data_IF_421384944655
#
_entry.id   IF_421384944655
#
_cell.length_a   1.000
_cell.length_b   1.000
_cell.length_c   1.000
_cell.angle_alpha   90.00
_cell.angle_beta   90.00
_cell.angle_gamma   90.00
#
_symmetry.space_group_name_H-M   'P 1'
#
loop_
_entity.id
_entity.type
_entity.pdbx_description
1 polymer ?
#
# COMPACT_ATOMS: atom_id res chain seq x y z
N UNK A 1 -1.16 30.34 10.16
CA UNK A 1 -1.86 29.16 10.30
C UNK A 1 -0.43 27.84 10.07
N UNK A 2 -0.09 28.53 9.04
CA UNK A 2 0.99 26.78 8.91
C UNK A 2 1.83 26.61 9.38
N UNK A 3 2.31 27.02 10.38
CA UNK A 3 4.06 26.28 10.96
C UNK A 3 3.34 25.79 12.41
N UNK A 4 1.98 26.18 12.84
CA UNK A 4 1.10 25.79 14.26
C UNK A 4 0.25 24.77 13.36
N UNK A 5 -0.28 24.76 12.62
CA UNK A 5 -0.99 23.61 11.95
C UNK A 5 0.16 22.50 11.44
N UNK A 6 1.13 22.47 11.33
CA UNK A 6 2.48 22.04 10.59
C UNK A 6 2.77 20.99 11.54
N UNK A 7 3.10 21.74 12.81
CA UNK A 7 3.37 21.09 14.05
C UNK A 7 1.96 20.56 14.79
N UNK A 8 1.00 20.74 14.72
CA UNK A 8 -0.18 20.08 15.27
C UNK A 8 -0.25 18.47 14.58
N UNK A 9 -0.06 18.63 13.36
CA UNK A 9 0.36 17.65 12.18
C UNK A 9 0.94 16.89 12.59
N UNK A 10 2.36 17.11 13.03
CA UNK A 10 3.58 16.18 13.20
C UNK A 10 3.50 15.40 14.67
N UNK A 11 2.92 16.38 15.25
CA UNK A 11 2.41 15.81 17.06
C UNK A 11 1.64 14.85 17.09
N UNK A 12 0.31 15.25 16.48
CA UNK A 12 -0.48 14.09 15.93
C UNK A 12 -0.43 12.83 15.51
N UNK A 13 0.67 12.92 14.32
CA UNK A 13 1.42 11.57 13.50
C UNK A 13 1.86 10.84 14.24
N UNK A 14 3.00 12.07 15.07
CA UNK A 14 3.99 11.01 16.01
C UNK A 14 3.60 10.38 16.90
N UNK A 15 2.49 10.96 17.50
CA UNK A 15 1.61 10.56 18.83
C UNK A 15 1.25 9.52 18.62
N UNK A 16 0.25 9.58 17.44
CA UNK A 16 -0.57 8.33 17.18
C UNK A 16 -0.14 7.25 16.62
N UNK A 17 1.17 7.17 15.68
CA UNK A 17 2.29 6.54 15.63
C UNK A 17 2.84 5.00 16.85
N UNK A 18 2.71 6.08 18.10
CA UNK A 18 3.78 5.37 19.17
C UNK A 18 2.33 4.83 19.65
N UNK A 19 1.27 4.97 19.92
CA UNK A 19 0.03 4.00 20.48
C UNK A 19 -0.47 3.26 19.82
N UNK A 20 0.16 3.43 18.33
CA UNK A 20 -0.62 2.21 17.30
C UNK A 20 -2.11 2.07 17.27
N UNK A 21 -2.72 0.92 16.54
CA UNK A 21 -4.00 0.69 15.86
C UNK A 21 -4.80 1.85 15.81
N UNK A 22 -6.05 1.43 16.67
CA UNK A 22 -6.75 2.87 16.37
C UNK A 22 -6.72 4.35 16.99
N UNK A 23 -5.59 4.29 17.24
CA UNK A 23 -5.15 5.41 18.09
C UNK A 23 -5.19 7.14 17.37
N UNK A 24 -4.20 6.64 16.01
CA UNK A 24 -3.86 7.29 15.03
C UNK A 24 -5.08 8.29 14.35
N UNK A 25 -6.55 7.24 14.39
CA UNK A 25 -7.29 8.30 14.19
C UNK A 25 -8.23 8.91 15.04
N UNK A 26 -8.25 8.56 16.25
CA UNK A 26 -8.71 9.34 17.51
C UNK A 26 -7.91 10.61 17.70
N UNK A 27 -6.64 10.71 17.78
CA UNK A 27 -5.73 11.65 17.68
C UNK A 27 -5.67 12.63 16.49
N UNK A 28 -6.70 11.55 14.99
CA UNK A 28 -6.13 12.64 13.81
C UNK A 28 -7.68 13.41 13.89
N UNK A 29 -9.05 13.25 14.91
CA UNK A 29 -10.00 13.72 15.08
C UNK A 29 -9.64 14.61 16.05
N UNK A 30 -8.97 14.59 16.73
CA UNK A 30 -8.57 15.86 18.28
C UNK A 30 -7.63 16.80 17.53
N UNK A 31 -6.72 16.49 16.59
CA UNK A 31 -6.00 17.23 15.51
C UNK A 31 -7.48 18.34 14.86
N UNK A 32 -8.19 17.57 13.95
CA UNK A 32 -8.66 18.47 13.56
C UNK A 32 -9.67 19.30 14.25
N UNK A 33 -10.29 18.94 15.61
CA UNK A 33 -11.16 19.52 16.68
C UNK A 33 -9.91 20.67 16.50
N UNK A 34 -8.76 20.54 17.15
CA UNK A 34 -7.72 21.75 17.09
C UNK A 34 -7.51 22.73 16.06
N UNK A 35 -7.67 22.59 14.99
CA UNK A 35 -7.45 23.27 13.65
C UNK A 35 -8.79 23.94 13.78
N UNK A 36 -9.88 23.38 14.20
CA UNK A 36 -11.30 24.13 13.73
C UNK A 36 -11.23 25.28 15.45
N UNK A 37 -10.82 24.93 16.69
CA UNK A 37 -10.92 25.81 17.64
C UNK A 37 -9.54 26.84 17.77
N UNK A 38 -8.38 26.44 17.25
CA UNK A 38 -7.28 27.00 17.81
C UNK A 38 -6.83 27.90 16.54
N UNK A 39 -6.97 27.68 15.02
CA UNK A 39 -6.88 28.50 14.12
C UNK A 39 -8.31 28.85 13.64
N UNK A 40 -9.36 28.94 13.63
CA UNK A 40 -10.09 29.31 13.18
C UNK A 40 -10.66 29.07 11.83
N UNK A 41 -10.35 27.18 11.40
CA UNK A 41 -10.37 26.47 10.55
C UNK A 41 -11.21 26.41 10.18
N UNK A 42 -12.02 25.93 8.95
CA UNK A 42 -12.65 24.88 8.37
C UNK A 42 -12.05 23.85 8.09
N UNK A 43 -12.99 22.75 9.26
CA UNK A 43 -12.55 21.37 8.72
C UNK A 43 -12.78 20.95 7.13
N UNK A 44 -11.55 19.86 6.69
CA UNK A 44 -11.83 19.45 5.11
C UNK A 44 -13.03 18.24 4.88
N UNK A 45 -13.07 18.06 4.33
CA UNK A 45 -14.43 17.22 4.06
C UNK A 45 -13.78 15.58 4.16
N UNK A 46 -14.48 14.98 5.30
CA UNK A 46 -14.13 13.40 5.48
C UNK A 46 -13.56 12.23 4.32
N UNK A 47 -12.37 11.70 4.39
CA UNK A 47 -12.35 10.60 3.57
C UNK A 47 -13.34 9.90 3.08
N UNK A 48 -14.32 9.91 3.44
CA UNK A 48 -15.81 9.17 3.13
C UNK A 48 -15.31 8.53 1.58
N UNK A 49 -15.07 8.71 0.66
CA UNK A 49 -14.82 7.83 -0.62
C UNK A 49 -13.72 6.63 -0.19
N UNK A 50 -12.83 6.96 0.49
CA UNK A 50 -11.37 6.41 0.81
C UNK A 50 -11.91 5.22 1.91
N UNK A 51 -12.66 5.36 2.82
CA UNK A 51 -13.43 4.62 3.64
C UNK A 51 -14.22 3.69 2.84
N UNK A 52 -15.09 4.21 2.08
CA UNK A 52 -15.62 3.37 1.20
C UNK A 52 -14.86 1.99 0.52
N UNK A 53 -14.50 2.37 -0.15
CA UNK A 53 -13.61 1.37 -0.96
C UNK A 53 -12.55 0.67 0.01
N UNK A 54 -11.82 1.28 0.89
CA UNK A 54 -11.40 0.52 1.55
C UNK A 54 -12.48 -1.05 2.54
N UNK A 55 -13.20 -0.58 2.65
CA UNK A 55 -14.41 -1.37 3.38
C UNK A 55 -14.79 -2.35 2.24
N UNK A 56 -15.27 -1.95 1.09
CA UNK A 56 -15.60 -2.67 -0.01
C UNK A 56 -14.98 -4.15 -0.04
N UNK A 57 -13.53 -3.26 -0.28
CA UNK A 57 -11.92 -4.60 -0.57
C UNK A 57 -11.78 -5.65 0.14
N UNK A 58 -11.39 -4.66 1.71
CA UNK A 58 -11.80 -5.52 3.31
C UNK A 58 -13.36 -6.78 3.28
N UNK A 59 -14.34 -6.00 3.02
CA UNK A 59 -15.07 -7.13 2.77
C UNK A 59 -14.83 -8.11 2.11
N UNK A 60 -14.44 -7.93 0.82
CA UNK A 60 -13.87 -9.10 -0.33
C UNK A 60 -13.21 -10.12 0.47
N UNK A 61 -12.06 -9.21 0.67
CA UNK A 61 -10.69 -10.11 1.17
C UNK A 61 -11.12 -10.90 2.28
N UNK A 62 -12.09 -10.80 3.44
CA UNK A 62 -12.38 -11.39 4.30
C UNK A 62 -13.52 -12.81 3.78
N UNK A 63 -14.11 -12.04 2.90
CA UNK A 63 -14.74 -12.75 1.88
C UNK A 63 -14.07 -14.70 1.76
N UNK A 64 -13.26 -13.79 1.06
CA UNK A 64 -11.93 -14.65 0.27
C UNK A 64 -11.26 -16.27 1.44
N UNK A 65 -11.23 -14.72 2.54
CA UNK A 65 -10.75 -15.50 3.66
C UNK A 65 -11.07 -16.59 4.75
N UNK A 66 -12.67 -16.19 4.80
CA UNK A 66 -13.87 -17.16 5.09
C UNK A 66 -13.39 -18.44 4.26
N UNK A 67 -13.38 -18.64 2.70
CA UNK A 67 -13.63 -19.92 1.98
C UNK A 67 -11.83 -20.64 2.35
N UNK A 68 -10.17 -20.10 3.00
CA UNK A 68 -9.64 -20.26 2.80
C UNK A 68 -8.54 -19.83 1.75
N UNK A 69 -9.01 -18.95 0.82
CA UNK A 69 -8.44 -18.77 -0.64
C UNK A 69 -7.39 -17.60 -0.16
N UNK A 70 -7.12 -17.15 1.03
CA UNK A 70 -5.94 -16.14 1.29
C UNK A 70 -4.94 -16.89 2.70
N UNK A 71 -5.36 -18.11 2.53
CA UNK A 71 -4.64 -19.53 3.21
C UNK A 71 -3.39 -19.97 2.09
N UNK A 72 -4.57 -20.20 0.92
CA UNK A 72 -4.09 -21.35 -0.18
C UNK A 72 -2.70 -20.17 -1.00
N UNK A 73 -3.14 -18.54 -0.78
CA UNK A 73 -2.78 -17.86 -1.60
C UNK A 73 -0.77 -17.51 -0.77
N UNK A 74 -1.26 -17.79 0.38
CA UNK A 74 0.10 -18.09 1.05
C UNK A 74 0.92 -19.03 0.91
N UNK A 75 0.37 -20.14 1.03
CA UNK A 75 0.86 -21.38 0.97
C UNK A 75 1.62 -21.33 -0.36
N UNK A 76 0.64 -21.00 -1.42
CA UNK A 76 1.79 -21.09 -2.97
C UNK A 76 2.86 -19.86 -2.37
N UNK A 77 2.40 -18.65 -2.00
CA UNK A 77 3.87 -18.11 -1.77
C UNK A 77 5.07 -18.88 -0.64
N UNK A 78 4.66 -18.97 0.40
CA UNK A 78 5.64 -19.66 0.83
C UNK A 78 6.33 -20.93 0.17
N UNK A 79 5.14 -21.99 -0.36
CA UNK A 79 6.24 -23.10 -1.59
C UNK A 79 7.31 -22.24 -2.57
N UNK A 80 6.83 -21.26 -3.31
CA UNK A 80 7.46 -20.36 -3.89
C UNK A 80 9.05 -19.84 -3.55
N UNK A 81 8.96 -19.25 -2.40
CA UNK A 81 10.46 -19.21 -1.69
C UNK A 81 10.99 -20.08 -1.10
N UNK A 82 10.04 -21.14 -0.51
CA UNK A 82 11.28 -22.46 0.16
C UNK A 82 11.93 -22.64 -1.05
N UNK A 83 11.42 -22.86 -2.62
CA UNK A 83 11.69 -23.71 -3.52
C UNK A 83 13.34 -23.46 -3.56
N UNK A 84 13.43 -21.99 -4.01
CA UNK A 84 14.85 -21.55 -4.13
C UNK A 84 15.13 -20.65 -2.60
N UNK A 85 15.67 -21.20 -2.03
CA UNK A 85 15.86 -20.25 -0.75
C UNK A 85 16.82 -19.36 -0.17
N UNK A 86 18.38 -19.71 -0.99
CA UNK A 86 18.98 -18.91 -1.49
C UNK A 86 19.22 -17.81 -2.07
N UNK A 87 17.73 -17.84 -3.11
CA UNK A 87 17.54 -16.27 -3.76
C UNK A 87 16.32 -15.76 -3.00
N UNK A 88 16.22 -15.59 -1.42
CA UNK A 88 15.30 -15.17 -1.34
C UNK A 88 15.24 -13.83 -1.39
N UNK A 89 16.26 -12.89 -1.04
CA UNK A 89 16.39 -11.37 -1.57
C UNK A 89 15.75 -10.79 -2.60
N UNK A 90 15.65 -12.25 -3.80
CA UNK A 90 14.92 -11.20 -5.41
C UNK A 90 13.71 -12.19 -4.85
N UNK A 91 12.89 -13.13 -4.71
CA UNK A 91 12.20 -13.94 -4.45
C UNK A 91 11.04 -13.18 -3.72
N UNK A 92 11.11 -13.28 -2.79
CA UNK A 92 10.42 -12.14 -1.69
C UNK A 92 9.78 -11.32 -1.65
N UNK A 93 10.41 -10.26 -2.45
CA UNK A 93 9.71 -8.77 -2.99
C UNK A 93 8.87 -8.74 -3.97
N UNK A 94 9.14 -9.76 -5.11
CA UNK A 94 8.48 -10.58 -6.43
C UNK A 94 7.35 -10.93 -5.70
N UNK A 95 7.18 -12.05 -5.15
CA UNK A 95 6.13 -12.66 -4.37
C UNK A 95 5.02 -11.20 -3.58
N UNK A 96 5.81 -10.90 -2.64
CA UNK A 96 5.04 -9.94 -2.10
C UNK A 96 4.27 -8.44 -2.95
N UNK A 97 4.92 -8.36 -3.84
CA UNK A 97 4.82 -7.44 -5.06
C UNK A 97 3.21 -8.09 -5.48
N UNK A 98 3.50 -9.25 -6.19
CA UNK A 98 2.01 -10.14 -7.07
C UNK A 98 1.35 -9.83 -6.07
N UNK A 99 1.01 -10.63 -4.97
CA UNK A 99 0.35 -10.97 -3.70
C UNK A 99 -0.55 -9.84 -3.25
N UNK A 100 0.43 -8.75 -3.36
CA UNK A 100 -0.51 -7.07 -2.47
C UNK A 100 -0.96 -6.32 -4.09
N UNK A 101 -0.53 -6.60 -5.15
CA UNK A 101 -0.97 -6.39 -6.61
C UNK A 101 -2.28 -7.29 -6.94
N UNK A 102 -2.53 -8.75 -6.54
CA UNK A 102 -3.28 -8.78 -7.16
C UNK A 102 -4.89 -8.54 -5.32
N UNK A 103 -4.27 -8.34 -4.38
CA UNK A 103 -4.77 -8.28 -3.20
C UNK A 103 -5.75 -7.07 -2.71
N UNK A 104 -4.65 -5.73 -3.60
CA UNK A 104 -4.89 -4.82 -3.58
C UNK A 104 -4.96 -4.10 -2.23
N UNK A 105 -4.26 -4.46 -1.11
CA UNK A 105 -3.89 -3.72 -0.40
C UNK A 105 -2.29 -4.14 0.35
N UNK A 106 -1.57 -3.66 0.78
CA UNK A 106 -0.33 -4.10 1.19
C UNK A 106 -0.30 -4.46 3.40
N UNK A 107 -1.12 -4.24 3.68
CA UNK A 107 -1.56 -5.54 4.86
C UNK A 107 -1.56 -6.94 4.73
N UNK A 108 -2.10 -7.54 3.63
CA UNK A 108 -1.96 -8.87 3.21
C UNK A 108 -0.20 -9.41 3.34
N UNK A 109 1.22 -8.15 3.31
CA UNK A 109 2.04 -8.84 3.72
C UNK A 109 2.36 -9.17 4.78
N UNK A 110 1.48 -8.64 5.93
CA UNK A 110 1.50 -9.70 7.06
C UNK A 110 1.09 -11.02 7.36
N UNK A 111 0.60 -11.67 6.18
CA UNK A 111 0.57 -12.76 6.23
C UNK A 111 2.14 -13.75 5.70
N UNK A 112 2.67 -13.10 4.73
CA UNK A 112 3.85 -13.57 4.42
C UNK A 112 5.12 -13.36 4.50
N UNK A 113 5.52 -12.42 5.69
CA UNK A 113 6.08 -11.34 6.65
C UNK A 113 7.27 -12.37 7.28
N UNK A 114 6.18 -13.33 8.33
CA UNK A 114 6.69 -14.35 9.25
C UNK A 114 7.17 -15.75 8.47
N UNK A 115 7.12 -15.74 7.06
CA UNK A 115 7.70 -16.98 6.38
C UNK A 115 9.11 -16.61 5.93
N UNK A 116 9.21 -15.40 5.21
CA UNK A 116 10.23 -14.64 4.88
C UNK A 116 11.15 -14.50 5.99
N UNK A 117 11.14 -13.61 7.52
CA UNK A 117 11.60 -13.89 8.52
C UNK A 117 12.66 -15.19 9.11
N UNK A 118 11.51 -16.93 8.73
CA UNK A 118 11.78 -17.75 9.11
C UNK A 118 13.02 -18.59 8.00
N UNK A 119 12.55 -18.85 6.91
CA UNK A 119 13.45 -18.80 5.56
C UNK A 119 14.54 -17.84 5.68
N UNK A 120 14.77 -16.54 5.55
CA UNK A 120 15.51 -15.90 6.22
C UNK A 120 17.11 -16.67 6.65
N UNK A 121 16.10 -16.27 8.00
CA UNK A 121 17.17 -17.72 9.36
C UNK A 121 17.79 -19.06 8.86
N UNK A 122 17.05 -19.59 7.62
CA UNK A 122 17.02 -20.98 7.87
C UNK A 122 18.34 -21.21 6.64
N UNK A 123 18.62 -19.97 5.90
CA UNK A 123 19.73 -20.03 5.03
C UNK A 123 20.52 -18.92 5.13
N UNK A 124 20.78 -18.25 6.35
CA UNK A 124 21.44 -17.61 7.59
C UNK A 124 21.66 -16.06 6.90
N UNK A 125 20.72 -15.70 5.88
CA UNK A 125 20.78 -14.51 5.15
C UNK A 125 20.19 -13.34 5.85
N UNK A 126 20.54 -12.02 6.20
CA UNK A 126 20.01 -11.46 7.31
C UNK A 126 18.12 -11.05 6.76
N UNK A 127 17.51 -11.10 7.83
CA UNK A 127 16.31 -10.97 7.51
C UNK A 127 15.67 -9.73 7.19
N UNK A 128 17.20 -8.04 7.87
CA UNK A 128 17.10 -7.24 7.24
C UNK A 128 16.34 -7.04 5.76
N UNK A 129 17.25 -7.56 5.21
CA UNK A 129 17.28 -7.49 3.11
C UNK A 129 15.94 -7.80 2.93
N UNK A 130 15.18 -9.06 3.16
CA UNK A 130 14.43 -9.66 2.36
C UNK A 130 12.93 -8.88 3.17
N UNK A 131 12.92 -8.77 4.26
CA UNK A 131 11.77 -7.97 4.84
C UNK A 131 11.73 -6.69 4.58
N UNK A 132 12.76 -5.68 4.32
CA UNK A 132 12.60 -4.72 4.00
C UNK A 132 12.13 -4.21 2.75
N UNK A 133 13.11 -5.11 1.78
CA UNK A 133 12.33 -5.19 0.14
C UNK A 133 10.84 -5.39 0.24
N UNK A 134 10.29 -6.46 0.74
CA UNK A 134 9.14 -6.91 0.80
C UNK A 134 8.07 -6.10 0.80
N UNK A 135 8.98 -4.89 2.19
CA UNK A 135 7.67 -4.36 3.12
C UNK A 135 6.83 -3.14 1.83
N UNK A 136 8.50 -2.69 1.06
CA UNK A 136 8.65 -1.86 -0.14
C UNK A 136 7.83 -2.74 -1.00
N UNK A 137 7.74 -3.71 -1.64
CA UNK A 137 7.32 -3.95 -2.46
C UNK A 137 5.62 -4.24 -2.25
N UNK A 138 5.32 -4.44 -1.13
CA UNK A 138 4.08 -4.06 -0.75
C UNK A 138 3.30 -2.60 -1.29
N UNK A 139 3.79 -2.07 -0.90
CA UNK A 139 3.56 -0.33 -1.33
C UNK A 139 3.23 -0.39 -2.53
N UNK A 140 4.18 -0.79 -3.37
CA UNK A 140 4.24 -0.32 -4.73
C UNK A 140 3.52 -1.69 -5.55
N UNK A 141 3.54 -2.77 -5.19
CA UNK A 141 2.23 -3.65 -5.32
C UNK A 141 0.47 -2.80 -5.00
N UNK A 142 1.00 -2.43 -4.27
CA UNK A 142 -0.84 -1.96 -3.62
C UNK A 142 -1.12 -0.59 -5.03
N UNK A 143 0.01 0.11 -5.22
CA UNK A 143 -0.17 1.42 -5.55
C UNK A 143 -0.52 0.76 -7.01
N UNK A 144 0.34 -0.13 -7.82
CA UNK A 144 0.05 -0.92 -9.00
C UNK A 144 -1.31 -1.59 -9.07
N UNK A 145 -2.13 -1.97 -8.12
CA UNK A 145 -3.09 -2.68 -8.28
C UNK A 145 -4.61 -1.86 -8.56
N UNK A 146 -5.20 -2.46 -9.94
CA UNK A 146 -6.44 -1.72 -9.75
C UNK A 146 -7.70 -1.90 -8.88
N UNK A 147 -7.75 -2.27 -7.99
CA UNK A 147 -8.15 -2.42 -6.75
C UNK A 147 -8.02 -1.83 -5.52
N UNK A 148 -7.08 -0.92 -5.52
CA UNK A 148 -6.09 -0.28 -4.99
C UNK A 148 -7.54 1.02 -4.60
N UNK A 149 -7.23 1.63 -3.12
CA UNK A 149 -7.65 2.78 -3.12
C UNK A 149 -7.34 4.23 -4.13
N UNK A 150 -5.86 4.03 -3.82
CA UNK A 150 -4.60 4.78 -4.72
C UNK A 150 -4.71 5.08 -5.68
N UNK A 151 -5.20 3.61 -6.70
CA UNK A 151 -5.42 3.00 -7.87
C UNK A 151 -6.97 4.34 -8.83
N UNK A 152 -8.13 4.24 -7.86
CA UNK A 152 -8.90 4.42 -7.80
C UNK A 152 -9.10 6.10 -7.99
N UNK A 153 -8.77 6.60 -6.77
CA UNK A 153 -7.93 8.22 -6.67
C UNK A 153 -6.80 9.16 -8.12
N UNK A 154 -5.98 7.77 -7.65
CA UNK A 154 -4.99 8.28 -9.54
C UNK A 154 -5.99 8.05 -10.37
N UNK A 155 -6.54 7.02 -10.84
CA UNK A 155 -7.79 7.49 -12.11
C UNK A 155 -8.24 8.42 -12.48
N UNK A 156 -9.00 8.03 -10.93
CA UNK A 156 -9.95 9.80 -10.90
C UNK A 156 -9.48 10.92 -11.72
N UNK A 157 -8.81 11.54 -11.16
CA UNK A 157 -8.00 12.80 -11.62
C UNK A 157 -7.45 12.55 -12.88
N UNK A 158 -6.62 11.36 -13.50
CA UNK A 158 -5.77 11.59 -14.83
C UNK A 158 -6.97 11.00 -15.41
N UNK A 159 -7.97 9.73 -15.39
CA UNK A 159 -9.18 10.01 -16.47
C UNK A 159 -9.58 11.43 -16.67
N UNK A 160 -9.94 11.96 -15.98
CA UNK A 160 -10.78 13.58 -15.81
C UNK A 160 -9.62 14.46 -16.62
N UNK A 161 -8.75 14.29 -16.83
CA UNK A 161 -7.10 14.77 -17.35
C UNK A 161 -7.48 13.96 -18.75
N UNK A 162 -8.20 13.17 -19.37
CA UNK A 162 -7.61 12.56 -20.72
C UNK A 162 -7.11 11.23 -20.48
N UNK A 163 -6.06 10.94 -19.31
CA UNK A 163 -5.67 9.80 -19.60
C UNK A 163 -6.60 9.06 -19.03
N UNK A 164 -6.59 7.36 -19.90
CA UNK A 164 -7.14 5.99 -19.70
C UNK A 164 -6.47 5.13 -18.42
N UNK A 165 -7.27 4.34 -17.97
CA UNK A 165 -6.81 3.78 -16.76
C UNK A 165 -5.97 2.48 -17.54
N UNK A 166 -5.67 2.13 -18.57
CA UNK A 166 -5.23 1.29 -19.05
C UNK A 166 -3.44 1.82 -19.32
N UNK A 167 -3.70 3.40 -19.86
CA UNK A 167 -2.10 4.13 -19.99
C UNK A 167 -1.66 4.20 -18.48
N UNK A 168 -2.44 4.31 -17.38
CA UNK A 168 -1.76 4.35 -16.23
C UNK A 168 -1.02 3.06 -15.77
N UNK A 169 -1.71 1.91 -15.91
CA UNK A 169 -1.16 0.75 -15.67
C UNK A 169 0.34 0.70 -16.92
N UNK A 170 0.29 0.99 -17.64
CA UNK A 170 1.48 0.38 -19.00
C UNK A 170 2.76 1.35 -18.21
N UNK A 171 2.40 2.05 -17.73
CA UNK A 171 3.91 3.81 -17.10
C UNK A 171 3.64 2.64 -15.39
N UNK A 172 2.26 2.81 -14.69
CA UNK A 172 2.94 2.56 -12.86
C UNK A 172 3.49 0.88 -12.81
N UNK A 173 2.92 0.41 -13.44
CA UNK A 173 3.32 -1.48 -13.11
C UNK A 173 4.62 -1.83 -13.54
N UNK A 174 5.65 -1.22 -14.83
CA UNK A 174 6.37 -1.42 -15.01
C UNK A 174 7.63 -0.56 -14.00
N UNK A 175 7.28 0.39 -14.20
CA UNK A 175 7.96 1.52 -13.09
C UNK A 175 7.74 1.53 -11.94
N UNK A 176 7.02 0.82 -11.11
CA UNK A 176 6.94 0.07 -9.70
C UNK A 176 8.38 -1.09 -9.37
N UNK A 177 7.43 -2.06 -10.66
CA UNK A 177 8.62 -3.52 -10.37
C UNK A 177 9.96 -3.27 -10.85
N UNK A 178 9.93 -2.15 -11.70
CA UNK A 178 11.76 -1.90 -12.33
C UNK A 178 12.49 -1.46 -11.12
N UNK A 179 11.67 -0.13 -10.70
CA UNK A 179 12.40 0.75 -9.38
C UNK A 179 12.04 -0.19 -8.11
N UNK A 180 11.43 -1.33 -8.00
CA UNK A 180 11.49 -2.75 -6.93
C UNK A 180 12.62 -3.45 -7.27
N UNK A 181 12.85 -3.50 -8.31
CA UNK A 181 14.59 -4.61 -8.93
C UNK A 181 15.37 -4.16 -8.83
N UNK A 182 15.66 -2.53 -9.55
CA UNK A 182 16.73 -1.48 -8.79
C UNK A 182 17.18 -1.65 -7.22
N UNK A 183 16.48 -1.61 -6.31
CA UNK A 183 16.37 -1.80 -5.30
C UNK A 183 17.05 -3.31 -4.79
N UNK A 184 16.14 -4.37 -4.84
CA UNK A 184 16.70 -5.30 -4.74
C UNK A 184 18.31 -5.66 -5.30
N UNK A 185 18.76 -4.88 -6.18
CA UNK A 185 19.72 -5.27 -6.82
C UNK A 185 20.94 -4.48 -5.75
N UNK A 186 20.78 -3.25 -5.40
CA UNK A 186 21.06 -2.70 -4.73
C UNK A 186 21.31 -2.93 -3.29
N UNK A 187 20.50 -3.92 -2.69
CA UNK A 187 20.17 -4.43 -1.24
C UNK A 187 21.06 -5.67 -1.67
N UNK A 188 20.95 -6.57 -2.48
CA UNK A 188 21.67 -7.84 -2.77
C UNK A 188 23.28 -7.55 -2.87
N UNK A 189 23.50 -6.78 -3.32
CA UNK A 189 25.30 -5.87 -3.11
C UNK A 189 25.45 -5.81 -1.88
N UNK A 190 25.26 -5.35 -0.96
CA UNK A 190 25.25 -4.72 0.38
C UNK A 190 25.94 -6.13 0.86
N UNK A 191 27.29 -5.88 1.96
CA UNK A 191 28.41 -7.20 2.14
C UNK A 191 27.90 -7.63 3.51
N UNK A 192 26.97 -6.82 4.55
CA UNK A 192 26.61 -7.13 5.43
C UNK A 192 26.43 -8.37 6.50
N UNK A 193 27.31 -9.38 7.27
CA UNK A 193 26.53 -10.33 7.32
C UNK A 193 25.74 -11.28 8.60
N UNK A 194 24.94 -11.97 8.78
CA UNK A 194 24.41 -12.24 9.97
C UNK A 194 25.18 -11.89 11.04
N UNK A 195 24.39 -11.73 12.43
CA UNK A 195 25.04 -11.35 13.45
C UNK A 195 25.72 -12.64 13.60
N UNK A 196 27.42 -12.63 14.38
CA UNK A 196 27.58 -14.22 15.05
C UNK A 196 26.88 -14.92 15.73
N UNK A 197 26.45 -14.23 16.83
CA UNK A 197 25.64 -14.78 17.99
C UNK A 197 24.47 -15.81 17.56
N UNK A 198 24.02 -15.59 16.35
CA UNK A 198 22.42 -16.15 15.98
C UNK A 198 23.16 -17.10 14.65
N UNK A 199 24.66 -17.07 14.64
CA UNK A 199 25.50 -18.05 12.99
C UNK A 199 25.63 -19.45 14.18
N UNK A 200 26.02 -18.90 15.42
CA UNK A 200 26.22 -20.22 15.82
C UNK A 200 25.44 -21.10 16.60
N UNK A 201 24.09 -20.35 16.60
CA UNK A 201 22.79 -21.11 17.09
C UNK A 201 22.41 -22.33 15.90
N UNK A 202 22.33 -21.49 14.54
CA UNK A 202 22.31 -22.37 13.19
C UNK A 202 23.11 -23.32 13.15
N UNK A 203 24.43 -22.74 13.10
CA UNK A 203 25.46 -24.19 13.17
C UNK A 203 24.74 -24.93 14.04
N UNK A 204 24.84 -25.28 15.04
CA UNK A 204 24.80 -26.09 15.87
C UNK A 204 23.55 -26.85 16.34
N UNK A 205 22.08 -26.19 15.62
CA UNK A 205 21.37 -26.68 15.50
C UNK A 205 21.32 -27.60 13.75
N UNK A 206 22.05 -26.94 12.69
CA UNK A 206 22.06 -27.73 11.50
C UNK A 206 23.24 -29.05 12.00
N UNK A 207 24.59 -28.68 12.59
CA UNK A 207 24.86 -29.73 13.19
C UNK A 207 24.61 -31.31 14.09
N UNK A 208 23.11 -30.99 14.32
CA UNK A 208 22.28 -31.57 15.49
C UNK A 208 20.66 -32.28 14.49
N UNK A 209 21.09 -31.87 13.35
CA UNK A 209 19.44 -32.39 12.95
C UNK A 209 18.89 -34.10 12.88
N UNK A 210 19.48 -34.65 13.94
CA UNK A 210 17.67 -35.35 13.91
C UNK A 210 16.64 -34.71 14.41
N UNK A 211 15.88 -34.89 13.31
CA UNK A 211 14.20 -34.61 13.15
C UNK A 211 13.92 -34.13 14.31
N UNK A 212 14.01 -33.04 14.44
CA UNK A 212 12.76 -32.01 15.40
C UNK A 212 12.48 -30.73 14.39
N UNK A 213 11.35 -31.57 13.51
CA UNK A 213 10.18 -30.53 13.19
C UNK A 213 10.15 -29.48 13.79
N UNK A 214 10.03 -28.51 13.73
CA UNK A 214 9.65 -27.57 14.52
C UNK A 214 8.20 -27.13 13.96
N UNK A 215 7.46 -27.36 14.69
CA UNK A 215 5.83 -28.15 14.56
C UNK A 215 5.59 -26.63 12.90
N UNK A 216 5.00 -27.03 12.07
CA UNK A 216 4.64 -25.74 11.32
C UNK A 216 3.49 -25.17 11.45
N UNK A 217 4.24 -23.55 11.61
CA UNK A 217 3.20 -22.82 12.01
C UNK A 217 1.63 -22.61 11.22
N UNK A 218 0.90 -23.22 12.34
CA UNK A 218 -0.11 -23.76 12.31
C UNK A 218 -1.36 -23.70 11.03
N UNK A 219 -0.78 -25.00 10.38
CA UNK A 219 -2.04 -25.46 9.48
C UNK A 219 -3.05 -24.39 9.47
N UNK A 220 -3.43 -23.61 8.16
CA UNK A 220 -4.41 -23.38 8.49
C UNK A 220 -5.40 -24.06 8.02
N UNK A 221 -6.73 -23.78 8.82
CA UNK A 221 -7.43 -25.47 8.99
C UNK A 221 -8.32 -25.24 7.32
N UNK A 222 -8.04 -26.30 6.44
CA UNK A 222 -8.54 -26.80 5.53
C UNK A 222 -9.80 -26.65 5.25
N UNK A 223 -10.48 -25.32 4.56
CA UNK A 223 -11.31 -25.19 3.67
C UNK A 223 -10.93 -26.29 2.59
N UNK A 224 -12.49 -26.49 1.66
CA UNK A 224 -11.51 -27.24 0.60
C UNK A 224 -11.00 -26.93 -0.05
N UNK A 225 -10.15 -27.23 -0.86
CA UNK A 225 -9.09 -26.58 -1.75
C UNK A 225 -9.79 -26.06 -2.90
N UNK A 226 -10.61 -26.61 -3.47
CA UNK A 226 -11.77 -25.92 -4.39
C UNK A 226 -12.52 -25.27 -4.50
N UNK A 227 -13.01 -24.55 -3.03
CA UNK A 227 -13.84 -23.24 -2.26
C UNK A 227 -12.60 -22.43 -2.64
N UNK A 228 -11.31 -22.98 -1.87
CA UNK A 228 -10.62 -21.44 -1.93
C UNK A 228 -10.09 -21.40 -3.59
N UNK A 229 -9.80 -22.17 -4.51
CA UNK A 229 -9.73 -21.68 -5.75
C UNK A 229 -10.44 -21.16 -6.67
N UNK A 230 -11.87 -21.47 -6.21
CA UNK A 230 -13.30 -20.93 -6.68
C UNK A 230 -13.35 -19.10 -6.26
N UNK A 231 -12.75 -19.25 -5.05
CA UNK A 231 -12.54 -17.34 -4.14
C UNK A 231 -12.24 -16.60 -4.97
N UNK A 232 -10.75 -17.02 -5.35
CA UNK A 232 -9.59 -16.54 -5.90
C UNK A 232 -10.07 -16.00 -7.05
N UNK A 233 -10.67 -17.46 -8.35
CA UNK A 233 -10.84 -16.88 -9.74
C UNK A 233 -11.72 -15.83 -9.57
N UNK A 234 -13.11 -15.94 -8.70
CA UNK A 234 -13.90 -14.85 -8.46
C UNK A 234 -13.53 -13.62 -8.36
N UNK A 235 -12.82 -13.21 -7.52
CA UNK A 235 -12.16 -12.32 -6.98
C UNK A 235 -11.16 -11.75 -8.20
N UNK A 236 -10.43 -12.76 -8.82
CA UNK A 236 -9.49 -12.08 -10.10
C UNK A 236 -10.62 -11.59 -11.22
N UNK A 237 -11.67 -12.47 -11.20
CA UNK A 237 -12.80 -11.71 -12.30
C UNK A 237 -13.17 -10.85 -11.79
N UNK A 238 -13.45 -10.09 -10.58
CA UNK A 238 -13.61 -8.68 -10.50
C UNK A 238 -13.18 -8.02 -10.10
N UNK A 239 -12.26 -8.12 -9.97
CA UNK A 239 -10.33 -7.58 -10.07
C UNK A 239 -10.67 -6.49 -11.52
N UNK A 240 -10.63 -7.86 -12.55
CA UNK A 240 -10.63 -8.01 -14.08
C UNK A 240 -11.71 -6.95 -14.55
N UNK A 241 -12.79 -6.99 -13.85
CA UNK A 241 -14.49 -6.22 -14.17
C UNK A 241 -14.26 -5.22 -14.02
N UNK A 242 -13.29 -4.62 -12.85
CA UNK A 242 -13.26 -3.13 -12.23
C UNK A 242 -12.48 -2.49 -13.64
N UNK A 243 -11.36 -2.85 -13.94
CA UNK A 243 -10.70 -2.45 -14.94
C UNK A 243 -11.15 -2.61 -16.84
N UNK A 244 -12.14 -3.61 -16.78
CA UNK A 244 -13.19 -3.44 -18.01
C UNK A 244 -14.34 -2.13 -18.19
N UNK A 245 -15.23 -2.00 -16.40
CA UNK A 245 -16.20 -1.36 -16.77
C UNK A 245 -15.53 0.35 -16.43
N UNK A 246 -14.29 0.40 -15.89
CA UNK A 246 -13.77 1.69 -15.86
C UNK A 246 -13.18 2.35 -17.12
N UNK A 247 -12.51 1.42 -17.97
CA UNK A 247 -12.02 1.38 -19.11
C UNK A 247 -12.94 1.69 -20.65
N UNK A 248 -13.74 1.06 -20.13
CA UNK A 248 -14.51 0.89 -21.49
C UNK A 248 -16.22 1.94 -21.22
N UNK A 249 -16.19 3.07 -21.38
CA UNK A 249 -17.21 3.65 -20.77
C UNK A 249 -18.54 3.12 -21.12
N UNK A 250 -18.50 3.01 -22.54
CA UNK A 250 -19.68 1.87 -23.05
C UNK A 250 -20.79 0.65 -21.47
N UNK A 251 -19.26 0.04 -21.14
CA UNK A 251 -19.92 -1.11 -20.13
C UNK A 251 -20.59 -0.32 -18.59
N UNK A 252 -20.45 1.29 -18.68
CA UNK A 252 -20.17 1.97 -17.36
C UNK A 252 -22.22 2.10 -17.43
N UNK A 253 -22.74 1.90 -16.95
CA UNK A 253 -24.12 2.03 -16.23
C UNK A 253 -24.33 3.56 -16.36
N UNK A 254 -25.14 3.93 -17.12
CA UNK A 254 -25.78 5.68 -17.30
C UNK A 254 -27.39 5.74 -17.20
N UNK A 255 -28.32 6.56 -16.78
CA UNK A 255 -29.88 6.85 -16.49
C UNK A 255 -29.35 7.98 -16.80
N UNK A 256 -31.09 8.51 -17.25
CA UNK A 256 -31.06 9.51 -17.30
C UNK A 256 -31.96 10.68 -16.27
N UNK A 257 -31.22 11.63 -15.96
CA UNK A 257 -31.90 12.70 -14.70
C UNK A 257 -31.99 13.85 -15.54
N UNK A 258 -33.30 14.32 -15.52
CA UNK A 258 -33.52 15.92 -15.94
C UNK A 258 -33.38 16.17 -17.45
N UNK A 259 -33.65 14.89 -18.49
CA UNK A 259 -33.14 15.35 -19.48
C UNK A 259 -31.34 15.02 -19.85
N UNK A 260 -30.54 14.39 -18.58
CA UNK A 260 -29.37 14.54 -19.09
C UNK A 260 -28.99 13.28 -18.35
N UNK A 261 -28.21 12.80 -19.69
CA UNK A 261 -26.97 11.38 -19.48
C UNK A 261 -26.54 11.24 -17.99
N UNK A 262 -26.38 10.76 -16.78
CA UNK A 262 -25.65 11.13 -16.26
C UNK A 262 -25.07 9.09 -15.83
N UNK A 263 -23.80 9.34 -16.04
CA UNK A 263 -22.94 7.63 -16.22
C UNK A 263 -22.84 7.90 -14.71
N UNK A 264 -22.76 6.57 -13.87
CA UNK A 264 -22.04 6.17 -12.56
C UNK A 264 -20.79 6.79 -12.26
N UNK A 265 -20.54 7.52 -11.06
CA UNK A 265 -18.90 8.21 -11.35
C UNK A 265 -18.28 7.08 -10.50
N UNK A 266 -17.03 7.17 -11.08
CA UNK A 266 -16.05 6.44 -11.44
C UNK A 266 -15.12 5.70 -9.94
N UNK A 267 -15.51 6.75 -9.03
CA UNK A 267 -15.10 6.50 -7.45
C UNK A 267 -16.09 5.32 -6.94
N UNK A 268 -17.36 5.20 -7.55
CA UNK A 268 -18.48 4.14 -7.20
C UNK A 268 -17.70 2.79 -7.79
N UNK A 269 -17.20 2.16 -8.91
CA UNK A 269 -17.13 1.46 -9.68
C UNK A 269 -16.79 0.82 -8.98
N UNK A 270 -15.61 0.79 -8.11
CA UNK A 270 -14.48 -0.34 -7.11
C UNK A 270 -15.59 -1.01 -6.04
N UNK A 271 -16.48 -0.15 -5.44
CA UNK A 271 -16.88 -0.12 -4.08
C UNK A 271 -17.73 -1.53 -4.94
N UNK A 272 -19.12 -0.92 -5.44
CA UNK A 272 -19.47 -1.80 -5.96
C UNK A 272 -19.39 -3.11 -6.69
N UNK A 273 -18.45 -3.10 -7.06
CA UNK A 273 -17.71 -4.58 -7.86
C UNK A 273 -17.37 -5.61 -6.68
N UNK A 274 -16.39 -4.87 -5.84
CA UNK A 274 -16.03 -5.73 -4.79
C UNK A 274 -16.88 -5.73 -4.10
N UNK A 275 -18.14 -5.16 -3.61
CA UNK A 275 -18.79 -5.66 -2.49
C UNK A 275 -20.02 -7.02 -3.76
N UNK A 276 -19.99 -6.92 -4.62
CA UNK A 276 -20.94 -7.61 -5.38
C UNK A 276 -19.62 -9.39 -6.10
N UNK A 277 -18.64 -8.84 -5.54
CA UNK A 277 -17.99 -9.54 -5.97
C UNK A 277 -18.01 -10.89 -4.52
N UNK A 278 -17.66 -9.85 -3.56
CA UNK A 278 -17.53 -10.65 -1.94
C UNK A 278 -19.31 -11.53 -2.10
N UNK A 279 -20.42 -11.20 -2.35
CA UNK A 279 -21.40 -11.54 -2.41
C UNK A 279 -21.84 -12.72 -3.31
N UNK A 280 -21.13 -12.91 -4.49
CA UNK A 280 -21.13 -13.66 -5.20
C UNK A 280 -20.15 -15.35 -4.33
N UNK A 281 -18.81 -14.87 -4.17
CA UNK A 281 -18.41 -15.59 -3.11
C UNK A 281 -18.75 -16.32 -2.20
N UNK A 282 -19.74 -15.57 -1.62
CA UNK A 282 -20.74 -16.14 -0.70
C UNK A 282 -21.40 -16.47 -0.72
N UNK A 283 -21.99 -16.68 -1.84
CA UNK A 283 -23.23 -17.56 -2.40
C UNK A 283 -22.68 -18.35 -3.11
N UNK A 284 -21.59 -18.73 -4.16
CA UNK A 284 -21.01 -19.67 -4.71
C UNK A 284 -20.38 -20.49 -3.58
N UNK A 285 -19.43 -20.01 -2.71
CA UNK A 285 -18.59 -20.97 -1.56
C UNK A 285 -19.68 -21.08 -0.44
N UNK A 286 -21.03 -20.94 -0.55
CA UNK A 286 -21.86 -21.04 0.91
C UNK A 286 -21.24 -21.06 1.60
N UNK A 287 -20.69 -19.68 2.39
CA UNK A 287 -20.03 -19.62 3.52
C UNK A 287 -20.79 -18.58 4.62
N UNK A 288 -20.83 -18.80 5.49
CA UNK A 288 -21.80 -17.91 6.41
C UNK A 288 -21.24 -16.34 6.43
N UNK A 289 -21.86 -15.58 6.62
CA UNK A 289 -21.59 -14.46 6.55
C UNK A 289 -20.72 -13.78 8.21
N UNK A 290 -21.18 -14.77 9.42
CA UNK A 290 -20.63 -14.46 10.58
C UNK A 290 -18.61 -15.12 9.92
N UNK A 291 -18.52 -15.92 9.51
CA UNK A 291 -17.53 -16.54 9.17
C UNK A 291 -16.67 -14.95 8.50
N UNK A 292 -16.71 -14.35 8.22
CA UNK A 292 -16.31 -13.40 7.39
C UNK A 292 -15.85 -11.87 8.47
N UNK A 293 -16.94 -11.97 9.27
CA UNK A 293 -16.55 -10.68 10.18
C UNK A 293 -15.46 -11.65 11.57
N UNK A 294 -15.46 -12.65 12.23
CA UNK A 294 -14.51 -13.07 12.43
C UNK A 294 -13.01 -13.55 11.80
N UNK A 295 -13.04 -12.87 10.37
CA UNK A 295 -11.66 -13.42 9.94
C UNK A 295 -10.46 -12.36 10.32
N UNK A 296 -9.44 -13.28 10.86
CA UNK A 296 -8.11 -12.16 11.20
C UNK A 296 -8.06 -10.65 9.85
N UNK A 297 -7.93 -11.18 8.68
CA UNK A 297 -7.91 -10.00 7.33
C UNK A 297 -8.79 -9.45 7.43
N UNK A 298 -10.22 -9.40 7.64
CA UNK A 298 -11.29 -8.48 7.67
C UNK A 298 -11.00 -7.34 9.08
N UNK A 299 -10.96 -8.17 10.69
CA UNK A 299 -10.39 -7.28 11.58
C UNK A 299 -9.31 -6.42 11.32
N UNK A 300 -8.25 -7.04 11.19
CA UNK A 300 -7.24 -6.03 10.27
C UNK A 300 -7.37 -5.14 9.28
N UNK A 301 -8.03 -5.71 8.27
CA UNK A 301 -8.74 -4.14 7.09
C UNK A 301 -9.97 -3.46 8.20
N UNK A 302 -10.60 -3.49 8.90
CA UNK A 302 -11.07 -2.68 9.67
C UNK A 302 -10.52 -2.09 10.37
N UNK A 303 -9.70 -2.19 11.47
CA UNK A 303 -8.65 -1.95 11.97
C UNK A 303 -7.69 -0.73 11.36
N UNK A 304 -7.33 -0.88 10.49
CA UNK A 304 -6.40 -0.26 9.44
C UNK A 304 -7.45 0.51 8.56
N UNK A 305 -8.74 0.58 8.23
CA UNK A 305 -9.54 1.53 7.80
C UNK A 305 -9.73 2.47 8.55
N UNK A 306 -10.22 2.25 10.00
CA UNK A 306 -10.00 3.18 10.64
C UNK A 306 -9.62 3.93 11.57
N UNK A 307 -8.13 3.55 11.57
CA UNK A 307 -6.95 4.04 11.85
C UNK A 307 -6.26 5.23 10.94
N UNK A 308 -7.20 5.20 9.63
CA UNK A 308 -6.46 5.75 8.40
C UNK A 308 -7.70 7.25 8.84
N UNK A 309 -8.87 7.40 9.03
CA UNK A 309 -10.26 8.08 9.13
C UNK A 309 -9.29 9.33 9.41
N UNK A 310 -9.33 9.17 10.84
CA UNK A 310 -8.91 10.55 11.68
C UNK A 310 -7.60 11.87 10.65
N UNK A 311 -6.62 10.36 10.40
CA UNK A 311 -5.47 10.88 10.37
C UNK A 311 -5.42 11.59 8.77
N UNK A 312 -5.76 10.88 7.73
CA UNK A 312 -6.54 11.20 6.32
C UNK A 312 -7.26 12.72 6.60
N UNK A 313 -8.48 12.88 7.44
CA UNK A 313 -9.40 14.11 8.06
C UNK A 313 -8.18 15.21 8.15
N UNK A 314 -7.05 15.06 9.41
CA UNK A 314 -6.42 16.09 9.62
C UNK A 314 -5.63 16.30 8.91
N UNK A 315 -4.67 15.73 7.87
CA UNK A 315 -3.80 16.22 6.76
C UNK A 315 -4.67 16.65 5.26
N UNK A 316 -5.74 16.05 4.74
CA UNK A 316 -6.89 16.87 3.67
C UNK A 316 -6.93 18.20 4.22
N UNK A 317 -7.57 18.46 5.65
CA UNK A 317 -7.88 20.26 6.90
C UNK A 317 -6.23 20.98 6.84
N UNK A 318 -5.24 20.45 6.88
CA UNK A 318 -3.84 21.37 6.95
C UNK A 318 -4.08 21.26 5.87
N UNK A 319 -3.94 20.28 4.41
CA UNK A 319 -3.63 21.26 2.62
C UNK A 319 -4.35 22.07 2.89
N UNK A 320 -5.89 21.94 2.70
CA UNK A 320 -6.86 23.00 2.23
C UNK A 320 -7.00 24.29 3.24
N UNK A 321 -6.53 24.03 4.22
CA UNK A 321 -6.10 25.53 4.87
C UNK A 321 -5.24 26.47 4.38
N UNK A 322 -4.13 25.68 4.14
CA UNK A 322 -2.44 26.11 3.94
C UNK A 322 -2.47 26.27 2.43
N UNK A 323 -3.65 25.95 1.56
CA UNK A 323 -3.19 25.79 -0.16
C UNK A 323 -3.10 26.79 -0.94
N UNK A 324 -2.76 28.55 0.17
CA UNK A 324 -2.40 29.67 -1.06
C UNK A 324 -0.70 29.70 -0.49
N UNK A 325 -0.40 29.10 0.77
CA UNK A 325 1.22 29.50 1.23
C UNK A 325 1.49 27.78 -0.04
N UNK A 326 0.46 26.72 0.34
CA UNK A 326 1.23 25.81 -0.37
C UNK A 326 1.97 26.08 -2.31
N UNK A 327 0.35 26.48 -2.51
CA UNK A 327 0.71 27.04 -3.97
C UNK A 327 2.06 27.82 -4.31
N UNK A 328 2.32 28.93 -3.53
CA UNK A 328 3.13 30.47 -3.38
C UNK A 328 4.24 29.19 -3.53
N UNK A 329 4.72 28.72 -1.97
CA UNK A 329 6.02 27.44 -2.46
C UNK A 329 6.55 26.68 -3.29
N UNK A 330 5.33 26.03 -3.90
CA UNK A 330 5.88 25.22 -4.83
C UNK A 330 6.08 25.62 -6.00
N UNK A 331 5.06 26.98 -6.31
CA UNK A 331 5.43 27.99 -7.54
C UNK A 331 7.15 28.60 -7.58
N UNK A 332 7.61 28.74 -6.36
CA UNK A 332 8.72 29.98 -6.38
C UNK A 332 10.31 28.90 -6.20
N UNK A 333 9.99 27.47 -5.16
CA UNK A 333 11.05 27.65 -5.08
C UNK A 333 11.42 25.73 -5.73
N UNK A 334 9.89 25.21 -6.66
CA UNK A 334 9.58 23.71 -7.15
C UNK A 334 9.30 24.11 -8.41
N UNK A 335 9.81 25.05 -9.15
CA UNK A 335 9.25 25.41 -10.51
C UNK A 335 9.37 24.33 -11.65
N UNK A 336 10.27 23.01 -11.74
CA UNK A 336 10.73 22.21 -12.62
C UNK A 336 9.70 21.10 -12.11
N UNK A 337 8.70 20.44 -13.51
CA UNK A 337 7.92 19.51 -13.76
C UNK A 337 8.49 18.33 -12.41
N UNK A 338 9.18 17.67 -12.44
CA UNK A 338 9.89 16.41 -11.66
C UNK A 338 9.81 16.79 -10.63
N UNK A 339 10.32 18.14 -9.91
CA UNK A 339 10.34 18.71 -8.38
C UNK A 339 8.85 18.47 -7.40
N UNK A 340 7.80 18.06 -8.59
CA UNK A 340 6.53 17.50 -7.79
C UNK A 340 6.67 16.46 -7.21
N UNK A 341 7.05 15.14 -8.05
CA UNK A 341 7.20 14.09 -6.98
C UNK A 341 8.64 14.28 -5.87
N UNK A 342 9.32 15.06 -5.52
CA UNK A 342 10.01 15.36 -4.12
C UNK A 342 9.13 15.85 -3.41
N UNK A 343 7.61 16.93 -3.82
CA UNK A 343 6.57 17.00 -2.52
C UNK A 343 5.92 16.00 -2.80
N UNK A 344 5.30 15.19 -3.38
CA UNK A 344 4.60 13.94 -2.73
C UNK A 344 5.59 12.83 -2.16
N UNK A 345 6.81 12.83 -1.96
CA UNK A 345 7.59 12.08 -1.54
C UNK A 345 7.56 12.50 0.44
N UNK A 346 7.63 13.90 -0.08
CA UNK A 346 7.42 14.55 1.77
C UNK A 346 5.96 14.65 2.59
N UNK A 347 5.15 14.93 1.94
CA UNK A 347 4.06 14.75 1.79
C UNK A 347 3.70 13.35 2.23
N UNK A 348 3.92 12.75 1.31
CA UNK A 348 3.20 11.38 1.55
C UNK A 348 3.76 10.49 3.30
N UNK A 349 5.25 10.93 3.27
CA UNK A 349 5.79 10.58 4.50
C UNK A 349 4.77 11.10 5.61
N UNK A 350 4.89 12.56 5.68
CA UNK A 350 4.23 13.44 7.17
C UNK A 350 2.71 12.99 6.91
N UNK A 351 1.90 12.50 6.09
CA UNK A 351 0.73 12.20 6.09
C UNK A 351 0.42 10.72 6.37
N UNK A 352 1.68 10.17 6.16
CA UNK A 352 1.16 8.54 6.59
C UNK A 352 0.47 7.58 5.75
N UNK A 353 -0.17 8.50 4.59
CA UNK A 353 -0.77 7.81 3.35
C UNK A 353 -1.06 8.02 2.12
N UNK A 354 -0.48 7.32 1.31
CA UNK A 354 -0.44 6.94 -0.26
C UNK A 354 -1.53 7.73 -0.51
N UNK A 355 -2.53 6.91 -0.52
CA UNK A 355 -4.06 7.65 -1.33
C UNK A 355 -4.81 8.83 -0.65
N UNK A 356 -4.28 9.48 0.61
CA UNK A 356 -5.05 10.99 1.15
C UNK A 356 -3.66 11.48 0.33
N UNK A 357 -2.37 11.24 0.19
CA UNK A 357 -2.06 12.07 -0.31
C UNK A 357 -1.77 12.51 -1.74
N UNK A 358 -2.25 11.57 -2.52
CA UNK A 358 -2.97 11.97 -3.92
C UNK A 358 -3.99 12.89 -3.84
N UNK A 359 -5.45 12.25 -2.97
CA UNK A 359 -6.45 12.88 -3.30
C UNK A 359 -6.12 14.64 -2.10
N UNK A 360 -5.28 15.07 -2.17
CA UNK A 360 -4.73 16.29 -1.33
C UNK A 360 -3.99 16.60 -2.45
N UNK A 361 -2.75 16.36 -2.46
CA UNK A 361 -1.98 16.96 -3.20
C UNK A 361 -1.86 16.83 -4.65
N UNK A 362 -2.78 16.06 -5.10
CA UNK A 362 -2.74 16.15 -7.07
C UNK A 362 -3.32 17.67 -7.37
N UNK A 363 -5.07 17.63 -6.38
CA UNK A 363 -5.43 19.08 -7.12
C UNK A 363 -4.60 20.42 -7.12
N UNK A 364 -3.57 20.33 -6.01
CA UNK A 364 -2.70 21.57 -5.57
C UNK A 364 -1.61 21.33 -7.16
N UNK A 365 -1.10 20.37 -7.88
CA UNK A 365 -0.63 20.09 -8.91
C UNK A 365 -1.18 20.60 -10.33
N UNK A 366 -2.58 20.00 -10.31
CA UNK A 366 -3.36 20.53 -11.67
C UNK A 366 -3.33 22.20 -11.36
N UNK A 367 -3.78 22.75 -10.20
CA UNK A 367 -4.25 24.12 -10.09
C UNK A 367 -2.99 24.79 -10.42
N UNK A 368 -1.25 24.00 -10.50
CA UNK A 368 -0.24 24.83 -11.22
C UNK A 368 0.15 24.79 -12.35
N UNK A 369 -0.96 23.43 -12.90
CA UNK A 369 -0.53 23.65 -14.48
C UNK A 369 0.17 22.53 -14.98
N UNK A 370 0.76 21.88 -13.91
CA UNK A 370 0.81 20.63 -13.87
C UNK A 370 0.45 19.83 -14.88
N UNK A 371 1.56 18.89 -16.33
CA UNK A 371 0.70 18.14 -17.07
C UNK A 371 0.21 17.05 -16.32
N UNK A 372 -1.22 16.28 -17.00
CA UNK A 372 -1.09 14.80 -16.46
C UNK A 372 0.01 13.72 -16.34
N UNK A 373 0.70 13.94 -17.66
CA UNK A 373 1.99 13.47 -17.86
C UNK A 373 2.77 13.14 -16.89
N UNK A 374 3.18 14.36 -16.49
CA UNK A 374 3.83 14.62 -15.04
C UNK A 374 3.33 13.78 -14.19
N UNK A 375 2.31 14.27 -13.28
CA UNK A 375 1.44 13.56 -12.41
C UNK A 375 1.56 12.43 -12.35
N UNK A 376 1.39 11.46 -13.34
CA UNK A 376 1.25 10.21 -13.68
C UNK A 376 3.19 9.58 -13.28
N UNK A 377 3.60 10.34 -14.21
CA UNK A 377 5.71 10.14 -13.87
C UNK A 377 5.82 10.10 -12.43
N UNK A 378 5.31 10.83 -11.45
CA UNK A 378 5.20 11.00 -10.44
C UNK A 378 4.70 10.12 -9.54
N UNK A 379 3.56 9.27 -9.61
CA UNK A 379 2.57 8.86 -9.14
C UNK A 379 3.71 7.53 -8.00
N UNK A 380 4.40 6.95 -8.12
CA UNK A 380 5.56 6.18 -7.85
C UNK A 380 5.93 7.13 -6.64
N UNK A 381 5.96 8.40 -5.98
CA UNK A 381 6.48 8.89 -5.09
C UNK A 381 5.70 9.14 -3.81
N UNK A 382 4.40 8.81 -4.10
CA UNK A 382 3.69 8.96 -2.90
C UNK A 382 3.48 7.58 -1.92
N UNK A 383 4.17 6.34 -2.38
CA UNK A 383 4.61 5.37 -1.35
C UNK A 383 5.75 5.86 -0.50
N UNK A 384 6.04 7.30 -0.06
CA UNK A 384 7.30 7.51 0.53
C UNK A 384 6.75 7.18 1.88
N UNK A 385 5.68 6.72 2.56
CA UNK A 385 5.44 6.75 3.97
C UNK A 385 6.10 5.77 4.53
N UNK A 386 7.38 5.18 3.91
CA UNK A 386 8.13 4.57 4.71
C UNK A 386 9.55 5.72 5.60
N UNK A 387 9.38 6.83 5.02
CA UNK A 387 10.61 7.54 5.59
C UNK A 387 10.39 7.78 6.66
N UNK A 388 8.94 8.07 7.59
CA UNK A 388 9.02 7.89 8.90
C UNK A 388 8.58 6.55 9.30
N UNK A 389 9.23 6.03 9.79
CA UNK A 389 9.26 4.61 10.08
C UNK A 389 7.82 4.21 11.06
N UNK A 390 6.79 4.86 10.47
CA UNK A 390 5.71 4.79 11.82
C UNK A 390 4.20 3.72 10.51
N UNK A 391 5.05 2.99 9.76
CA UNK A 391 3.84 2.24 8.84
C UNK A 391 3.97 1.28 9.79
N UNK A 392 2.44 0.45 9.75
CA UNK A 392 2.04 -0.72 10.48
C UNK A 392 2.69 -1.61 10.11
N UNK A 393 3.35 -2.09 8.66
CA UNK A 393 3.98 -3.23 7.85
C UNK A 393 5.55 -3.13 8.40
N UNK A 394 6.01 -1.87 8.79
CA UNK A 394 7.32 -2.21 9.16
C UNK A 394 7.70 -2.05 10.03
N UNK A 395 6.91 -1.66 11.25
CA UNK A 395 6.59 -2.34 12.63
C UNK A 395 6.62 -3.53 12.82
N UNK A 396 5.54 -4.15 11.90
CA UNK A 396 5.25 -5.64 12.09
C UNK A 396 6.60 -7.03 11.61
N UNK A 397 7.31 -5.81 10.52
CA UNK A 397 8.68 -6.83 10.04
C UNK A 397 9.76 -6.70 11.23
N UNK A 398 9.54 -5.54 11.52
CA UNK A 398 10.58 -5.48 12.74
C UNK A 398 10.69 -6.04 14.10
N UNK A 399 9.17 -6.51 14.33
CA UNK A 399 8.62 -7.30 15.53
C UNK A 399 8.88 -8.83 15.37
N UNK A 400 8.40 -9.37 13.70
CA UNK A 400 9.39 -10.62 13.46
C UNK A 400 10.67 -11.00 13.23
N UNK A 401 11.52 -9.70 12.99
CA UNK A 401 12.75 -10.00 13.33
C UNK A 401 13.48 -10.26 14.37
N UNK A 402 13.19 -11.56 14.79
CA UNK A 402 14.25 -12.11 16.32
C UNK A 402 15.35 -12.09 16.38
N UNK A 403 16.17 -11.88 15.09
CA UNK A 403 17.54 -11.52 14.60
C UNK A 403 18.10 -10.22 15.43
N UNK A 404 16.90 -9.15 15.21
CA UNK A 404 17.33 -7.61 15.37
C UNK A 404 17.96 -6.98 14.28
N UNK A 405 18.20 -7.53 13.39
CA UNK A 405 18.72 -6.92 12.16
C UNK A 405 17.84 -5.70 11.64
N UNK A 406 16.73 -6.17 11.66
CA UNK A 406 15.45 -4.94 11.29
C UNK A 406 15.09 -4.15 12.03
N UNK A 407 15.53 -2.66 11.72
CA UNK A 407 15.63 -1.90 13.40
C UNK A 407 15.35 -0.26 12.51
N UNK A 408 15.08 0.03 13.55
CA UNK A 408 14.93 1.89 13.76
C UNK A 408 16.65 1.59 14.58
N UNK A 409 17.39 2.42 13.82
CA UNK A 409 18.88 2.97 14.42
C UNK A 409 19.05 3.79 15.27
N UNK A 410 20.11 4.81 15.54
CA UNK A 410 20.25 5.91 16.51
C UNK A 410 19.22 7.30 16.33
N UNK A 411 18.81 7.30 14.77
CA UNK A 411 18.08 8.44 14.27
C UNK A 411 16.74 7.97 13.78
N UNK A 412 15.89 8.73 13.80
CA UNK A 412 14.32 8.44 13.09
C UNK A 412 14.27 8.27 11.99
N UNK A 413 15.41 8.52 10.99
CA UNK A 413 15.54 8.47 9.61
C UNK A 413 16.47 7.00 9.53
N UNK A 414 17.40 6.86 10.04
CA UNK A 414 18.34 5.66 10.40
C UNK A 414 17.39 4.49 10.60
N UNK A 415 17.11 3.90 9.41
CA UNK A 415 15.76 2.72 9.84
C UNK A 415 16.40 1.78 8.63
N UNK A 416 16.20 0.50 8.59
CA UNK A 416 16.63 -0.96 6.93
C UNK A 416 15.47 -0.67 6.23
N UNK A 417 14.36 0.45 6.13
CA UNK A 417 13.39 0.17 4.96
C UNK A 417 13.83 1.77 4.06
N UNK A 418 15.08 2.61 5.04
CA UNK A 418 15.28 4.03 4.31
C UNK A 418 16.05 3.76 2.88
N UNK A 419 16.93 2.55 3.09
CA UNK A 419 17.84 3.04 1.54
C UNK A 419 16.89 2.01 0.12
N UNK A 420 16.07 0.66 0.88
CA UNK A 420 15.78 0.17 0.01
C UNK A 420 14.03 0.77 -0.48
N UNK A 421 13.74 1.89 0.26
CA UNK A 421 12.86 2.46 -0.47
C UNK A 421 12.92 3.52 -0.60
N UNK A 422 14.44 4.65 -0.77
CA UNK A 422 14.33 5.44 -1.39
C UNK A 422 14.98 4.75 -2.73
N UNK A 423 15.45 3.90 -3.40
CA UNK A 423 16.22 3.65 -4.20
C UNK A 423 14.81 3.01 -5.56
N UNK A 424 14.22 2.36 -4.80
CA UNK A 424 13.51 2.17 -4.94
C UNK A 424 11.81 3.23 -5.73
N UNK A 425 11.61 4.16 -5.13
CA UNK A 425 11.00 5.34 -5.35
C UNK A 425 11.59 6.10 -6.35
N UNK A 426 13.27 6.19 -6.32
CA UNK A 426 13.57 7.02 -7.27
C UNK A 426 13.85 6.24 -8.68
N UNK A 427 13.96 5.18 -8.37
CA UNK A 427 14.13 4.38 -9.67
C UNK A 427 12.72 4.27 -10.23
N UNK A 428 11.31 4.27 -9.64
CA UNK A 428 9.98 3.75 -10.01
C UNK A 428 9.51 5.35 -10.78
N UNK A 429 9.82 6.30 -10.21
CA UNK A 429 9.97 8.00 -10.54
C UNK A 429 10.52 8.02 -11.67
N UNK A 430 12.01 7.96 -12.42
CA UNK A 430 12.93 8.06 -12.94
C UNK A 430 12.47 6.88 -14.12
N UNK A 431 12.14 5.99 -14.28
CA UNK A 431 11.45 4.98 -14.92
C UNK A 431 9.87 5.57 -15.14
N UNK A 432 8.91 6.22 -14.32
CA UNK A 432 7.68 6.95 -14.72
C UNK A 432 7.94 7.79 -15.66
N UNK A 433 9.20 8.75 -15.68
CA UNK A 433 9.63 9.85 -16.57
C UNK A 433 9.84 8.69 -17.83
N UNK A 434 10.29 8.25 -17.77
CA UNK A 434 11.22 7.72 -18.96
C UNK A 434 9.65 6.39 -19.91
N UNK A 435 8.67 5.96 -19.22
CA UNK A 435 7.79 5.97 -20.18
C UNK A 435 6.68 6.58 -20.55
N UNK A 436 6.86 7.27 -19.70
CA UNK A 436 5.99 8.91 -20.54
C UNK A 436 6.55 9.50 -21.64
N UNK A 437 7.75 9.45 -21.54
CA UNK A 437 8.16 10.03 -22.45
C UNK A 437 8.09 9.32 -24.08
N UNK A 438 8.27 7.48 -23.65
CA UNK A 438 8.22 7.18 -24.78
C UNK A 438 6.64 6.56 -25.12
N UNK A 439 5.90 6.34 -23.99
CA UNK A 439 4.38 5.93 -24.37
C UNK A 439 3.03 6.70 -24.70
N UNK A 440 3.81 8.08 -24.53
CA UNK A 440 2.43 9.18 -24.46
C UNK A 440 3.13 10.35 -25.21
N UNK A 441 3.81 10.29 -26.38
CA UNK A 441 3.83 11.26 -27.52
C UNK A 441 3.01 12.42 -27.25
N UNK A 442 3.98 13.73 -27.44
CA UNK A 442 3.93 15.01 -27.15
C UNK A 442 2.44 15.22 -27.19
#
# INVERSE_FOLDING_TARGET
MFLIGLIILLLVSFLGSRLQGMSLSMLGGLGVLLFMFLLDAAPAEPPFQVILCIAAVVSAVGTIEATGGLGYLVQLAENLIRKHPHSIIYISPMVTYVITFLAGTNHIAYSILPVIAEVSKEVGIRPERPLSLSVIAALHGALASPISSMMVILGGFLSASGIAMVTIFKIVIPATIGGLMIATLVVSRLNKKMPDSFYTTIQEKTGHATTAATAPVSCVQHGSTQKAKRSILLFLLGSLLIVLVDSIKTLRPSWEINGTKVMLPTDFILPLVMLSTAALVMIFCRIPARSITQGKAFTAGIQGMLSLLGIAWLSSTFVQCNKPVLLEFISEYLSAPWQFSIILMFMSSIMGSSAATIKAIFPLGIALGISPKILLASAAAVNAVFIIPIYPTMLAAMNLDTTGTTRIGKYLFNHSFMLPGLVAIIGAVGLGFLLVAILIPG
#
